data_IF_824010072083
#
_entry.id   IF_824010072083
#
_cell.length_a   1.000
_cell.length_b   1.000
_cell.length_c   1.000
_cell.angle_alpha   90.00
_cell.angle_beta   90.00
_cell.angle_gamma   90.00
#
_symmetry.space_group_name_H-M   'P 1'
#
loop_
_entity.id
_entity.type
_entity.pdbx_description
1 polymer ?
#
# COMPACT_ATOMS: atom_id res chain seq x y z
N UNK A 1 16.08 4.20 -13.10
CA UNK A 1 14.89 5.30 -12.63
C UNK A 1 14.74 4.96 -10.95
N UNK A 2 14.19 5.75 -9.95
CA UNK A 2 14.52 5.42 -8.11
C UNK A 2 12.97 5.76 -7.89
N UNK A 3 12.63 4.36 -7.01
CA UNK A 3 11.52 4.52 -7.06
C UNK A 3 11.52 4.24 -5.14
N UNK A 4 11.04 4.84 -4.58
CA UNK A 4 10.47 4.85 -2.84
C UNK A 4 9.31 4.22 -2.62
N UNK A 5 9.08 3.03 -1.78
CA UNK A 5 7.96 2.61 -1.42
C UNK A 5 8.09 2.70 0.20
N UNK A 6 6.90 3.18 0.79
CA UNK A 6 6.49 3.19 2.30
C UNK A 6 6.15 1.97 2.49
N UNK A 7 7.25 1.08 3.53
CA UNK A 7 7.49 -0.11 3.72
C UNK A 7 6.97 -0.39 5.36
N UNK A 8 6.54 1.41 6.52
CA UNK A 8 6.19 1.03 7.29
C UNK A 8 5.16 0.36 7.80
N UNK A 9 4.42 -0.44 6.95
CA UNK A 9 3.18 -1.02 7.29
C UNK A 9 3.87 -2.61 8.03
N UNK A 10 5.04 -3.02 7.60
CA UNK A 10 5.68 -4.41 7.77
C UNK A 10 6.56 -4.00 9.14
N UNK A 11 6.46 -2.89 10.07
CA UNK A 11 7.06 -2.51 11.23
C UNK A 11 5.41 -3.22 12.23
N UNK A 12 4.23 -3.29 11.89
CA UNK A 12 3.11 -3.41 12.89
C UNK A 12 2.64 -4.99 12.58
N UNK A 13 1.76 -5.43 12.93
CA UNK A 13 1.08 -5.96 12.66
C UNK A 13 0.31 -6.44 11.47
N UNK A 14 0.48 -7.64 10.94
CA UNK A 14 0.45 -8.41 9.60
C UNK A 14 -1.38 -7.79 9.00
N UNK A 15 -1.29 -7.24 7.70
CA UNK A 15 -3.02 -6.63 6.95
C UNK A 15 -2.62 -6.81 5.75
N UNK A 16 -3.48 -6.47 5.13
CA UNK A 16 -4.24 -6.26 3.73
C UNK A 16 -2.92 -5.75 2.83
N UNK A 17 -2.77 -4.47 3.54
CA UNK A 17 -1.52 -3.44 2.73
C UNK A 17 -0.20 -4.31 2.69
N UNK A 18 0.09 -4.89 3.84
CA UNK A 18 1.48 -5.52 3.53
C UNK A 18 1.24 -6.20 2.65
N UNK A 19 0.50 -6.88 2.33
CA UNK A 19 0.26 -8.60 1.04
C UNK A 19 0.09 -7.75 -0.29
N UNK A 20 -0.30 -6.84 -0.02
CA UNK A 20 -0.49 -5.94 -1.69
C UNK A 20 0.81 -5.53 -1.85
N UNK A 21 1.70 -4.94 -0.87
CA UNK A 21 3.02 -4.19 -1.14
C UNK A 21 3.71 -5.78 -1.55
N UNK A 22 3.86 -6.77 -0.79
CA UNK A 22 4.45 -7.67 -0.46
C UNK A 22 4.28 -8.60 -2.29
N UNK A 23 3.11 -8.34 -2.57
CA UNK A 23 2.49 -8.85 -3.70
C UNK A 23 3.12 -8.17 -5.21
N UNK A 24 3.07 -6.83 -5.23
CA UNK A 24 3.60 -6.09 -6.34
C UNK A 24 5.00 -6.00 -6.24
N UNK A 25 5.21 -5.66 -5.32
CA UNK A 25 6.88 -5.79 -5.54
C UNK A 25 7.71 -6.84 -5.71
N UNK A 26 7.73 -7.70 -5.29
CA UNK A 26 8.08 -9.07 -5.27
C UNK A 26 8.04 -9.50 -7.24
N UNK A 27 7.04 -9.33 -7.55
CA UNK A 27 7.11 -9.38 -9.22
C UNK A 27 8.17 -8.36 -9.72
N UNK A 28 7.98 -7.09 -9.10
CA UNK A 28 8.72 -5.94 -10.07
C UNK A 28 10.29 -5.90 -9.91
N UNK A 29 10.93 -6.57 -8.43
CA UNK A 29 11.87 -6.58 -8.56
C UNK A 29 13.09 -6.95 -9.37
N UNK A 30 12.52 -7.93 -10.63
CA UNK A 30 12.62 -8.40 -11.96
C UNK A 30 13.10 -7.22 -12.41
N UNK A 31 12.92 -5.90 -12.04
CA UNK A 31 13.13 -4.77 -13.51
C UNK A 31 14.61 -4.18 -12.94
N UNK A 32 15.56 -4.65 -13.58
CA UNK A 32 16.86 -4.36 -13.52
C UNK A 32 17.04 -2.83 -13.49
N UNK A 33 16.30 -2.01 -14.51
CA UNK A 33 16.33 -0.53 -14.98
C UNK A 33 15.71 -0.05 -13.48
N UNK A 34 15.17 -0.42 -12.59
CA UNK A 34 14.80 0.26 -11.45
C UNK A 34 15.10 -0.22 -10.13
N UNK A 35 16.20 0.93 -9.68
CA UNK A 35 16.28 0.99 -8.11
C UNK A 35 14.97 1.21 -7.36
N UNK A 36 14.62 0.08 -6.16
CA UNK A 36 13.82 0.01 -5.24
C UNK A 36 14.51 0.28 -4.06
N UNK A 37 13.60 1.35 -3.25
CA UNK A 37 14.31 1.61 -1.71
C UNK A 37 13.17 1.59 -1.20
N UNK A 38 12.85 0.87 -0.13
CA UNK A 38 12.18 0.64 0.77
C UNK A 38 12.33 0.54 2.02
N UNK A 39 11.16 1.79 2.33
CA UNK A 39 11.39 2.57 3.96
C UNK A 39 11.10 1.99 4.95
N UNK A 40 11.00 1.37 5.97
CA UNK A 40 10.68 1.06 7.18
C UNK A 40 11.76 0.95 8.43
N UNK A 41 11.28 0.92 9.73
CA UNK A 41 11.54 1.19 11.02
C UNK A 41 12.83 0.24 11.33
N UNK A 42 12.14 -1.54 10.85
CA UNK A 42 12.52 -2.46 10.90
C UNK A 42 13.08 -3.57 9.29
N UNK A 43 14.16 -2.67 8.84
CA UNK A 43 14.98 -3.20 7.96
C UNK A 43 14.93 -4.68 7.61
N UNK A 44 14.98 -5.42 8.53
CA UNK A 44 15.80 -7.02 8.58
C UNK A 44 14.40 -7.24 8.33
N UNK A 45 13.48 -6.99 8.58
CA UNK A 45 11.85 -7.75 8.39
C UNK A 45 11.94 -7.64 6.62
N UNK A 46 12.48 -6.67 6.39
CA UNK A 46 12.42 -6.37 4.98
C UNK A 46 13.34 -6.95 4.02
N UNK A 47 14.66 -7.28 4.35
CA UNK A 47 15.41 -8.14 3.75
C UNK A 47 14.93 -9.63 3.82
N UNK A 48 13.93 -10.05 5.31
CA UNK A 48 13.77 -11.08 4.77
C UNK A 48 12.56 -11.17 3.48
N UNK A 49 12.06 -10.53 3.62
CA UNK A 49 10.83 -10.67 2.59
C UNK A 49 11.20 -10.45 1.34
N UNK A 50 11.78 -8.94 0.90
CA UNK A 50 12.53 -8.69 -0.54
C UNK A 50 13.91 -9.11 -0.71
N UNK A 51 14.43 -9.93 -0.13
CA UNK A 51 16.13 -10.27 -0.37
C UNK A 51 17.24 -9.14 -0.72
N UNK A 52 18.50 -9.45 -1.02
CA UNK A 52 19.55 -8.90 -1.27
C UNK A 52 19.79 -8.68 -2.70
N UNK A 53 19.11 -7.92 -3.58
CA UNK A 53 19.37 -6.92 -4.95
C UNK A 53 20.43 -6.00 -4.91
N UNK A 54 21.05 -6.00 -6.70
CA UNK A 54 22.17 -5.13 -6.92
C UNK A 54 20.48 -3.80 -6.95
N UNK A 55 19.99 -3.65 -7.21
CA UNK A 55 18.93 -2.97 -7.38
C UNK A 55 17.81 -2.63 -6.04
N UNK A 56 17.64 -3.22 -5.47
CA UNK A 56 17.17 -3.22 -3.80
C UNK A 56 18.15 -2.48 -2.88
N UNK A 57 17.66 -1.54 -2.15
CA UNK A 57 17.87 -1.06 -1.12
C UNK A 57 17.29 -0.39 0.09
N UNK A 58 17.59 -0.99 1.62
CA UNK A 58 16.91 -0.19 2.61
C UNK A 58 16.93 0.74 3.14
N UNK A 59 15.98 1.27 3.43
CA UNK A 59 15.93 3.09 4.18
C UNK A 59 15.30 2.62 5.67
N UNK A 60 16.27 3.13 6.54
CA UNK A 60 15.91 2.86 8.04
C UNK A 60 14.99 4.54 7.96
N UNK A 61 14.15 3.98 8.72
CA UNK A 61 13.07 5.52 9.28
C UNK A 61 13.22 5.57 10.45
N UNK A 62 13.12 6.50 11.30
CA UNK A 62 13.62 6.84 12.73
C UNK A 62 12.22 7.57 13.45
N UNK A 63 11.49 8.41 12.71
CA UNK A 63 10.37 8.65 13.16
C UNK A 63 8.92 8.02 13.18
N UNK A 64 8.61 7.08 14.50
CA UNK A 64 7.38 6.48 14.69
C UNK A 64 6.00 7.68 14.80
N UNK A 65 6.74 8.98 14.53
CA UNK A 65 5.07 9.72 14.48
C UNK A 65 5.07 10.00 13.23
N UNK A 66 3.95 9.80 12.72
CA UNK A 66 3.12 9.72 11.32
C UNK A 66 3.09 10.95 10.89
N UNK A 67 3.61 12.28 11.54
CA UNK A 67 3.07 13.50 11.11
C UNK A 67 4.64 14.10 10.35
N UNK A 68 5.62 13.67 11.11
CA UNK A 68 6.83 13.82 11.55
C UNK A 68 7.19 13.15 10.50
N UNK A 69 7.18 11.89 9.85
CA UNK A 69 7.56 10.66 9.19
C UNK A 69 7.37 11.64 7.92
N UNK A 70 5.71 11.92 7.43
CA UNK A 70 5.22 12.30 6.38
C UNK A 70 5.46 13.72 6.19
N UNK A 71 5.66 15.03 7.19
CA UNK A 71 5.65 15.90 6.99
C UNK A 71 7.45 16.79 6.48
N UNK A 72 8.44 16.09 7.11
CA UNK A 72 9.68 16.03 7.35
C UNK A 72 10.38 14.99 6.47
N UNK A 73 10.32 13.65 7.31
CA UNK A 73 11.39 12.41 6.94
C UNK A 73 11.08 12.00 5.43
N UNK A 74 10.31 11.99 4.67
CA UNK A 74 10.16 11.28 3.41
C UNK A 74 10.66 12.51 2.35
N UNK A 75 10.01 13.83 2.57
CA UNK A 75 10.53 14.74 1.36
C UNK A 75 12.24 14.49 2.09
N UNK A 76 13.00 14.59 3.23
CA UNK A 76 13.96 14.82 2.91
C UNK A 76 14.88 13.61 2.57
N UNK A 77 14.68 12.40 2.37
CA UNK A 77 15.01 11.11 2.15
C UNK A 77 14.63 10.95 0.63
N UNK A 78 13.57 11.42 0.36
CA UNK A 78 13.38 11.58 -1.05
C UNK A 78 14.19 12.83 -1.80
N UNK A 79 14.78 13.56 -1.21
CA UNK A 79 15.64 15.02 -1.93
C UNK A 79 17.15 14.02 -1.92
N UNK A 80 17.35 13.33 -1.02
CA UNK A 80 19.19 13.30 -0.58
C UNK A 80 19.11 11.85 -1.54
N UNK A 81 18.30 10.89 -1.53
CA UNK A 81 18.45 9.77 -2.99
C UNK A 81 18.06 10.29 -4.44
N UNK A 82 17.66 11.36 -4.51
CA UNK A 82 17.12 11.95 -5.59
C UNK A 82 15.79 10.71 -6.69
N UNK A 83 14.97 10.91 -5.67
CA UNK A 83 13.95 9.39 -6.03
C UNK A 83 12.68 10.49 -7.12
N UNK A 84 13.07 9.42 -7.88
CA UNK A 84 11.65 9.89 -9.54
C UNK A 84 10.34 9.63 -8.72
N UNK A 85 10.31 8.50 -8.25
CA UNK A 85 8.88 8.24 -7.86
C UNK A 85 8.52 7.91 -6.44
N UNK A 86 7.76 7.68 -5.30
CA UNK A 86 7.06 7.52 -4.49
C UNK A 86 6.12 7.29 -4.29
N UNK A 87 5.95 5.70 -4.10
CA UNK A 87 4.72 4.78 -3.60
C UNK A 87 3.73 5.31 -1.94
N UNK A 88 3.20 5.77 -1.68
CA UNK A 88 2.59 5.83 -0.34
C UNK A 88 1.22 4.77 -0.23
N UNK A 89 0.71 4.92 1.16
CA UNK A 89 -0.65 4.07 1.41
C UNK A 89 -1.64 5.14 1.68
N UNK A 90 -2.64 5.41 1.42
CA UNK A 90 -3.62 6.10 1.43
C UNK A 90 -2.95 7.73 1.83
N UNK A 91 -2.07 8.60 2.32
CA UNK A 91 -1.80 9.67 2.91
C UNK A 91 -0.28 9.55 2.87
N UNK A 92 0.40 10.84 1.29
CA UNK A 92 1.57 10.85 0.31
C UNK A 92 1.82 12.37 1.40
N UNK A 93 3.09 12.85 1.20
CA UNK A 93 3.57 14.08 1.98
C UNK A 93 2.52 15.15 1.59
N UNK A 94 3.12 16.07 2.77
CA UNK A 94 1.95 17.91 2.37
C UNK A 94 3.31 18.27 1.18
N UNK A 95 4.65 17.95 1.38
CA UNK A 95 5.26 18.91 0.63
C UNK A 95 5.65 17.85 -0.44
N UNK A 96 5.32 18.42 -2.00
CA UNK A 96 5.60 17.12 -2.63
C UNK A 96 6.83 17.28 -3.27
N UNK A 97 8.14 16.39 -3.44
CA UNK A 97 9.40 16.25 -3.53
C UNK A 97 9.70 15.84 -4.98
N UNK A 98 8.95 14.45 -5.41
CA UNK A 98 9.02 13.78 -6.45
C UNK A 98 7.37 13.22 -7.29
N UNK A 99 7.47 12.81 -8.37
CA UNK A 99 6.50 12.15 -8.80
C UNK A 99 5.99 11.11 -7.32
N UNK A 100 4.56 11.24 -6.97
CA UNK A 100 3.64 10.30 -6.05
C UNK A 100 2.97 9.32 -6.98
N UNK A 101 3.16 7.88 -6.16
CA UNK A 101 2.18 6.93 -6.13
C UNK A 101 1.19 7.20 -5.28
N UNK A 102 0.03 6.50 -5.04
CA UNK A 102 -0.71 6.54 -4.24
C UNK A 102 -1.47 5.47 -4.27
N UNK A 103 -1.73 4.98 -3.01
CA UNK A 103 -2.53 3.10 -3.63
C UNK A 103 -4.22 4.17 -2.45
N UNK A 104 -4.80 4.00 -2.42
CA UNK A 104 -6.35 4.04 -1.70
C UNK A 104 -7.05 2.41 -1.47
N UNK A 105 -7.17 1.82 -0.68
CA UNK A 105 -7.28 0.27 -0.50
C UNK A 105 -8.72 0.50 -0.90
N UNK A 106 -9.68 1.15 0.14
CA UNK A 106 -11.15 1.37 0.81
C UNK A 106 -11.36 2.69 1.04
N UNK A 107 -12.55 3.11 1.41
CA UNK A 107 -12.97 3.67 2.28
C UNK A 107 -14.12 3.78 2.97
N UNK A 108 -13.83 3.04 3.88
CA UNK A 108 -15.20 1.92 4.73
C UNK A 108 -15.43 2.97 5.75
N UNK A 109 -14.75 3.78 6.18
CA UNK A 109 -14.95 5.06 7.11
C UNK A 109 -15.80 6.15 6.79
N UNK A 110 -16.07 6.19 5.20
CA UNK A 110 -17.35 6.77 4.57
C UNK A 110 -18.51 6.36 4.27
N UNK A 111 -17.92 5.25 3.87
CA UNK A 111 -19.36 4.12 3.83
C UNK A 111 -20.57 3.67 5.25
N UNK A 112 -19.45 3.70 6.22
CA UNK A 112 -20.04 2.57 7.41
C UNK A 112 -19.67 3.70 8.57
N UNK A 113 -19.95 4.80 8.23
CA UNK A 113 -19.56 6.07 9.47
C UNK A 113 -19.73 5.81 10.71
N UNK A 114 -21.32 5.05 11.15
CA UNK A 114 -21.41 4.64 12.58
C UNK A 114 -20.21 3.58 13.33
N UNK A 115 -19.40 3.24 12.79
CA UNK A 115 -18.42 2.18 12.84
C UNK A 115 -16.85 3.23 13.44
N UNK A 116 -16.92 4.53 13.24
CA UNK A 116 -15.72 5.36 13.56
C UNK A 116 -15.82 6.35 13.77
N UNK A 117 -14.92 7.15 14.81
CA UNK A 117 -15.00 8.75 15.25
C UNK A 117 -15.42 9.27 14.16
N UNK A 118 -16.16 10.78 14.78
CA UNK A 118 -15.86 11.97 14.14
C UNK A 118 -14.77 12.32 13.75
N UNK A 119 -14.06 12.41 14.07
CA UNK A 119 -12.87 13.39 14.14
C UNK A 119 -11.55 12.60 12.85
N UNK A 120 -11.54 10.93 13.41
CA UNK A 120 -10.95 9.63 12.27
C UNK A 120 -11.31 10.14 11.04
N UNK A 121 -12.90 10.02 10.92
CA UNK A 121 -13.46 10.23 9.47
C UNK A 121 -13.28 11.77 8.78
N UNK A 122 -13.40 12.72 9.51
CA UNK A 122 -12.81 14.20 8.49
C UNK A 122 -11.62 14.11 8.61
N UNK A 123 -10.58 14.20 9.52
CA UNK A 123 -9.08 13.79 9.07
C UNK A 123 -8.91 12.92 8.03
N UNK A 124 -9.64 11.76 8.30
CA UNK A 124 -8.77 11.05 7.03
C UNK A 124 -9.43 11.00 5.65
N UNK A 125 -10.58 11.67 5.75
CA UNK A 125 -10.87 12.18 4.04
C UNK A 125 -10.50 13.64 3.49
N UNK A 126 -10.21 13.98 4.52
CA UNK A 126 -9.48 15.11 4.15
C UNK A 126 -7.91 15.03 3.62
N UNK A 127 -7.03 13.95 4.42
CA UNK A 127 -6.21 14.02 3.70
C UNK A 127 -6.15 12.97 2.73
N UNK A 128 -6.76 11.69 2.39
CA UNK A 128 -7.11 10.46 1.36
C UNK A 128 -7.60 11.28 0.13
N UNK A 129 -7.80 12.38 0.44
CA UNK A 129 -8.47 13.47 -0.60
C UNK A 129 -7.50 13.87 -1.20
N UNK A 130 -6.93 14.41 -0.62
CA UNK A 130 -5.71 15.88 -0.71
C UNK A 130 -4.60 14.62 -1.77
N UNK A 131 -4.50 13.59 -0.87
CA UNK A 131 -3.05 12.94 -1.54
C UNK A 131 -3.65 12.36 -2.56
N UNK A 132 -4.93 11.80 -2.76
CA UNK A 132 -5.16 11.40 -4.40
C UNK A 132 -6.10 12.49 -4.80
N UNK A 133 -5.30 13.39 -5.03
CA UNK A 133 -6.19 14.66 -6.30
C UNK A 133 -4.68 15.05 -6.79
N UNK A 134 -3.86 15.19 -5.65
CA UNK A 134 -2.59 15.08 -6.06
C UNK A 134 -1.55 13.89 -6.43
N UNK A 135 -1.85 12.57 -6.37
CA UNK A 135 -1.10 11.84 -6.76
C UNK A 135 -0.78 11.73 -8.54
N UNK A 136 0.04 11.54 -9.26
CA UNK A 136 0.74 10.99 -10.70
C UNK A 136 0.12 9.88 -10.88
N UNK A 137 0.03 8.89 -9.95
CA UNK A 137 -0.70 7.55 -10.41
C UNK A 137 -1.38 7.50 -9.11
N UNK A 138 -2.71 6.98 -9.01
CA UNK A 138 -3.60 6.81 -8.16
C UNK A 138 -4.30 5.21 -8.59
N UNK A 139 -4.34 4.14 -7.40
CA UNK A 139 -3.86 3.29 -7.05
C UNK A 139 -5.32 2.91 -6.46
N UNK A 140 -6.21 1.78 -6.83
CA UNK A 140 -6.88 0.97 -6.17
C UNK A 140 -6.90 -0.57 -6.09
N UNK A 141 -7.29 -1.13 -5.16
CA UNK A 141 -7.27 -2.84 -5.78
C UNK A 141 -8.78 -3.43 -5.84
N UNK A 142 -9.38 -2.63 -5.91
CA UNK A 142 -11.00 -3.02 -6.87
C UNK A 142 -12.14 -2.23 -7.45
N UNK A 143 -12.83 -2.45 -8.03
CA UNK A 143 -13.94 -1.78 -9.01
C UNK A 143 -14.62 -0.78 -8.08
N UNK A 144 -14.89 -1.55 -6.53
CA UNK A 144 -15.77 -1.22 -5.97
C UNK A 144 -15.37 0.10 -5.12
N UNK A 145 -13.91 -0.30 -4.74
CA UNK A 145 -13.00 1.08 -4.48
C UNK A 145 -12.92 2.17 -5.28
N UNK A 146 -13.05 1.97 -6.27
CA UNK A 146 -12.81 2.95 -7.74
C UNK A 146 -13.73 3.78 -7.16
N UNK A 147 -15.45 2.93 -7.90
CA UNK A 147 -16.41 3.97 -7.84
C UNK A 147 -16.78 4.22 -6.63
N UNK A 148 -16.20 4.46 -5.23
CA UNK A 148 -16.31 5.02 -4.35
C UNK A 148 -15.54 5.90 -4.10
N UNK A 149 -14.05 5.96 -4.24
CA UNK A 149 -12.91 7.13 -4.76
C UNK A 149 -13.60 8.84 -5.74
N UNK A 150 -14.17 7.63 -6.70
CA UNK A 150 -14.78 9.06 -7.44
C UNK A 150 -16.00 9.71 -7.29
N UNK A 151 -17.13 8.55 -6.13
CA UNK A 151 -18.16 9.19 -5.25
C UNK A 151 -17.77 10.45 -4.42
N UNK A 152 -17.03 9.69 -3.28
CA UNK A 152 -16.57 10.59 -2.39
C UNK A 152 -15.32 11.64 -2.73
N UNK A 153 -14.47 11.45 -3.31
CA UNK A 153 -13.55 12.77 -3.44
C UNK A 153 -13.58 13.37 -5.18
N UNK A 154 -14.91 13.07 -5.73
CA UNK A 154 -14.82 13.54 -7.21
C UNK A 154 -13.48 13.73 -7.91
N UNK A 155 -13.00 12.46 -8.15
CA UNK A 155 -11.85 11.99 -9.23
C UNK A 155 -12.40 11.42 -10.46
N UNK A 156 -11.28 11.71 -11.39
CA UNK A 156 -11.79 11.48 -12.60
C UNK A 156 -11.61 10.31 -12.68
N UNK A 157 -12.18 9.19 -13.32
CA UNK A 157 -12.45 7.97 -13.52
C UNK A 157 -11.04 7.27 -14.29
N UNK A 158 -10.43 8.14 -15.40
CA UNK A 158 -8.96 7.80 -16.27
C UNK A 158 -7.73 8.40 -14.98
N UNK A 159 -7.88 8.26 -13.81
CA UNK A 159 -6.67 8.94 -13.11
C UNK A 159 -6.80 7.62 -12.35
N UNK A 160 -8.08 6.81 -12.13
CA UNK A 160 -7.87 5.55 -10.90
C UNK A 160 -7.27 4.49 -11.89
N UNK A 161 -6.59 3.64 -11.52
CA UNK A 161 -5.94 2.67 -12.35
C UNK A 161 -6.20 1.37 -11.39
N UNK A 162 -6.91 0.35 -11.10
CA UNK A 162 -7.04 -1.10 -10.68
C UNK A 162 -6.22 -1.86 -10.43
N UNK A 163 -5.36 -2.13 -9.32
CA UNK A 163 -4.30 -3.18 -9.39
C UNK A 163 -4.73 -4.09 -7.77
N UNK A 164 -5.30 -5.07 -8.50
CA UNK A 164 -5.94 -6.05 -7.88
C UNK A 164 -4.91 -6.95 -6.62
N UNK A 165 -5.39 -7.04 -5.62
CA UNK A 165 -4.43 -8.21 -4.39
C UNK A 165 -4.19 -9.26 -4.74
N UNK A 166 -2.95 -9.24 -5.13
CA UNK A 166 -2.55 -11.01 -5.87
C UNK A 166 -2.38 -11.71 -4.51
N UNK A 167 -2.88 -13.35 -5.30
CA UNK A 167 -2.16 -14.15 -3.98
C UNK A 167 -1.39 -14.84 -4.52
N UNK A 168 -0.19 -14.90 -3.28
CA UNK A 168 1.09 -15.50 -3.37
C UNK A 168 0.66 -16.92 -3.55
N UNK A 169 1.15 -17.51 -4.63
CA UNK A 169 1.52 -18.80 -4.93
C UNK A 169 1.99 -19.88 -3.71
N UNK A 170 1.16 -19.52 -2.81
CA UNK A 170 1.60 -20.83 -1.29
C UNK A 170 1.54 -21.98 -1.85
N UNK A 171 2.86 -22.29 -1.62
CA UNK A 171 2.93 -23.95 -1.62
C UNK A 171 2.12 -24.86 -1.83
N UNK A 172 1.39 -24.86 -3.27
CA UNK A 172 0.30 -25.84 -3.21
C UNK A 172 0.58 -27.59 -3.06
N UNK A 173 1.50 -27.51 -2.59
CA UNK A 173 1.90 -29.37 -2.02
C UNK A 173 1.55 -29.38 -0.48
N UNK A 174 1.05 -28.97 0.38
CA UNK A 174 0.41 -29.26 1.08
C UNK A 174 -0.88 -29.28 1.14
N UNK A 175 -1.55 -30.09 0.93
CA UNK A 175 -3.04 -30.35 0.92
C UNK A 175 -3.44 -29.96 2.13
N UNK A 176 -4.66 -28.94 2.13
CA UNK A 176 -5.35 -27.90 2.50
C UNK A 176 -5.83 -29.30 3.72
N UNK A 177 -5.81 -29.18 4.84
CA UNK A 177 -6.44 -30.22 5.68
C UNK A 177 -8.02 -30.05 5.36
N UNK A 178 -8.50 -31.42 5.15
CA UNK A 178 -9.91 -31.72 4.70
C UNK A 178 -10.93 -30.65 5.85
N UNK A 179 -11.12 -29.61 5.14
CA UNK A 179 -12.53 -28.51 6.34
C UNK A 179 -13.74 -28.84 6.04
N UNK A 180 -13.94 -29.84 4.85
CA UNK A 180 -15.00 -30.35 4.52
C UNK A 180 -15.49 -31.30 5.50
N UNK A 181 -14.29 -31.71 6.11
CA UNK A 181 -14.96 -33.23 6.93
C UNK A 181 -15.02 -32.77 8.74
N UNK A 182 -14.38 -30.85 9.09
CA UNK A 182 -14.37 -30.55 10.42
C UNK A 182 -15.63 -29.82 10.33
N UNK A 183 -16.40 -29.46 9.31
CA UNK A 183 -17.08 -28.14 9.95
C UNK A 183 -18.53 -29.22 9.32
N UNK A 184 -18.90 -30.31 9.60
CA UNK A 184 -20.40 -31.79 9.03
C UNK A 184 -20.92 -31.20 7.87
N UNK A 185 -20.55 -30.23 7.11
CA UNK A 185 -21.34 -29.62 5.83
C UNK A 185 -21.51 -30.73 4.84
N UNK A 186 -22.29 -31.49 4.82
CA UNK A 186 -22.88 -32.38 3.22
C UNK A 186 -23.11 -31.16 2.66
N UNK A 187 -22.03 -31.10 1.59
CA UNK A 187 -22.78 -30.96 0.02
C UNK A 187 -23.45 -29.77 -0.11
N UNK A 188 -23.50 -28.93 -1.35
CA UNK A 188 -24.41 -28.45 -2.27
C UNK A 188 -24.35 -27.22 -2.21
N UNK A 189 -22.69 -26.33 -2.60
CA UNK A 189 -22.93 -25.09 -3.13
C UNK A 189 -21.97 -25.24 -4.44
N UNK A 190 -21.99 -25.47 -5.57
CA UNK A 190 -21.31 -25.25 -6.68
C UNK A 190 -22.41 -25.02 -7.96
N UNK A 191 -23.17 -24.67 -8.47
CA UNK A 191 -23.63 -24.51 -9.95
C UNK A 191 -23.45 -23.18 -10.22
#
# INVERSE_FOLDING_TARGET
MKLLVDAHVFDGKYQGTRTYIEGIYTNMLRHEDIDFFFAAHNIDNLRGIFGEAKNVHYVRLHSTNNIVRLAVEYPLIITRLGVDYAHFQYISPLIKTCKEIVTIHDLLFLDYPEYFPRSYRVKNEILFKLSAKRADLLLTVSKYSKDEIIRHFNICEDKIHITPNGVLPQNMGKALPDIKRSLGCTATFLQ
#
